data_IF_662645257412
#
_entry.id   IF_662645257412
#
_cell.length_a   1.000
_cell.length_b   1.000
_cell.length_c   1.000
_cell.angle_alpha   90.00
_cell.angle_beta   90.00
_cell.angle_gamma   90.00
#
_symmetry.space_group_name_H-M   'P 1'
#
loop_
_entity.id
_entity.type
_entity.pdbx_description
1 polymer ?
#
# COMPACT_ATOMS: atom_id res chain seq x y z
N UNK A 1 18.40 -9.68 -6.09
CA UNK A 1 17.03 -9.13 -4.85
C UNK A 1 17.64 -9.13 -3.97
N UNK A 2 17.76 -8.16 -2.98
CA UNK A 2 18.01 -8.43 -1.18
C UNK A 2 16.82 -9.01 -0.96
N UNK A 3 17.60 -9.34 0.62
CA UNK A 3 16.87 -10.10 1.71
C UNK A 3 15.82 -9.23 2.01
N UNK A 4 15.69 -7.95 2.17
CA UNK A 4 14.81 -7.41 2.55
C UNK A 4 13.61 -6.86 1.61
N UNK A 5 13.85 -7.29 0.13
CA UNK A 5 12.87 -7.22 -1.03
C UNK A 5 11.69 -8.17 -0.70
N UNK A 6 12.79 -9.60 -0.97
CA UNK A 6 12.08 -10.45 -0.74
C UNK A 6 10.87 -10.69 0.34
N UNK A 7 11.17 -10.64 1.69
CA UNK A 7 10.66 -10.19 3.21
C UNK A 7 9.32 -9.22 2.76
N UNK A 8 9.31 -8.31 2.03
CA UNK A 8 8.60 -7.39 2.05
C UNK A 8 7.40 -8.40 1.19
N UNK A 9 7.93 -8.74 -0.37
CA UNK A 9 6.87 -9.28 -1.03
C UNK A 9 6.39 -10.74 -1.17
N UNK A 10 6.77 -11.22 0.15
CA UNK A 10 6.57 -12.61 0.75
C UNK A 10 4.68 -11.66 1.86
N UNK A 11 5.01 -10.97 2.60
CA UNK A 11 4.36 -10.15 2.99
C UNK A 11 2.76 -9.58 2.29
N UNK A 12 3.40 -8.83 0.83
CA UNK A 12 2.55 -8.71 0.21
C UNK A 12 1.26 -9.85 -0.67
N UNK A 13 2.44 -10.75 -0.97
CA UNK A 13 1.54 -11.66 -1.25
C UNK A 13 0.44 -12.58 -0.62
N UNK A 14 0.66 -12.60 0.77
CA UNK A 14 0.52 -12.84 1.68
C UNK A 14 -1.40 -12.26 1.82
N UNK A 15 -1.03 -10.82 2.46
CA UNK A 15 -2.16 -10.12 2.12
C UNK A 15 -3.12 -10.14 1.18
N UNK A 16 -2.28 -9.79 -0.36
CA UNK A 16 -3.10 -9.83 -1.55
C UNK A 16 -3.74 -10.93 -1.65
N UNK A 17 -3.36 -12.22 -1.12
CA UNK A 17 -4.40 -13.54 -1.03
C UNK A 17 -5.35 -13.06 -0.17
N UNK A 18 -5.45 -12.74 0.89
CA UNK A 18 -6.30 -12.63 1.52
C UNK A 18 -7.54 -11.51 1.37
N UNK A 19 -6.78 -10.49 0.55
CA UNK A 19 -8.22 -9.51 0.10
C UNK A 19 -8.56 -9.70 -0.86
N UNK A 20 -7.94 -10.87 -1.91
CA UNK A 20 -8.76 -11.44 -3.32
C UNK A 20 -9.98 -12.15 -2.74
N UNK A 21 -9.37 -13.23 -1.62
CA UNK A 21 -10.34 -13.86 -1.00
C UNK A 21 -11.95 -13.38 -0.54
N UNK A 22 -11.51 -12.27 -0.34
CA UNK A 22 -12.80 -11.49 0.33
C UNK A 22 -13.18 -10.44 -0.77
N UNK A 23 -12.61 -10.44 -2.20
CA UNK A 23 -13.14 -9.71 -3.30
C UNK A 23 -12.94 -8.39 -3.04
N UNK A 24 -11.73 -8.06 -2.33
CA UNK A 24 -11.32 -6.60 -1.96
C UNK A 24 -10.03 -6.00 -3.35
N UNK A 25 -10.92 -5.25 -4.25
CA UNK A 25 -9.54 -4.75 -4.96
C UNK A 25 -8.26 -3.72 -4.18
N UNK A 26 -7.56 -4.34 -5.02
CA UNK A 26 -6.20 -3.38 -4.02
C UNK A 26 -5.05 -3.72 -5.23
N UNK A 27 -4.14 -2.56 -4.66
CA UNK A 27 -2.96 -2.72 -5.64
C UNK A 27 -1.93 -2.01 -4.89
N UNK A 28 -0.81 -2.89 -4.58
CA UNK A 28 0.63 -2.23 -4.08
C UNK A 28 1.17 -1.36 -4.91
N UNK A 29 1.78 -0.04 -4.05
CA UNK A 29 2.83 1.00 -3.74
C UNK A 29 3.71 1.24 -3.00
N UNK A 30 4.65 2.44 -3.11
CA UNK A 30 5.73 2.69 -2.37
C UNK A 30 7.01 2.47 -2.79
N UNK A 31 8.60 2.41 -1.99
CA UNK A 31 9.76 2.25 -2.42
C UNK A 31 9.78 0.63 -3.04
N UNK A 32 9.06 -0.29 -2.87
CA UNK A 32 8.91 -1.85 -2.86
C UNK A 32 8.79 -1.94 -4.51
N UNK A 33 8.09 -1.11 -5.42
CA UNK A 33 8.09 -1.57 -6.41
C UNK A 33 9.18 -0.60 -7.78
N UNK A 34 10.02 0.27 -7.07
CA UNK A 34 11.09 0.82 -7.28
C UNK A 34 12.39 -0.35 -7.43
N UNK A 35 12.26 -1.03 -6.28
CA UNK A 35 13.31 -1.94 -5.98
C UNK A 35 12.81 -3.30 -6.62
N UNK A 36 12.01 -3.44 -6.74
CA UNK A 36 11.86 -5.29 -7.47
C UNK A 36 12.13 -5.01 -9.08
N UNK A 37 11.40 -3.63 -9.84
CA UNK A 37 12.09 -2.91 -11.14
C UNK A 37 13.68 -3.11 -11.52
N UNK A 38 13.84 -2.18 -10.69
CA UNK A 38 15.54 -2.09 -10.65
C UNK A 38 16.57 -3.01 -9.73
N UNK A 39 15.94 -3.75 -9.43
CA UNK A 39 17.24 -4.79 -8.68
C UNK A 39 17.57 -4.19 -7.61
N UNK A 40 17.12 -3.29 -6.99
CA UNK A 40 17.76 -2.39 -6.06
C UNK A 40 17.76 -2.80 -4.58
N UNK A 41 18.82 -3.07 -3.63
CA UNK A 41 18.68 -3.46 -2.16
C UNK A 41 17.76 -2.26 -1.34
N UNK A 42 17.36 -1.17 -1.39
CA UNK A 42 16.65 0.11 -1.47
C UNK A 42 15.21 -0.29 -1.13
N UNK A 43 14.82 -0.59 0.19
CA UNK A 43 12.88 -0.98 0.13
C UNK A 43 12.93 -0.28 1.92
N UNK A 44 12.18 0.59 2.14
CA UNK A 44 11.78 1.35 2.67
C UNK A 44 10.77 1.53 3.31
N UNK A 45 9.53 0.91 2.29
CA UNK A 45 8.37 1.41 2.37
C UNK A 45 7.27 0.41 1.62
N UNK A 46 6.49 0.04 1.98
CA UNK A 46 5.49 -0.59 0.94
C UNK A 46 3.88 -0.11 2.01
N UNK A 47 3.14 0.08 0.73
CA UNK A 47 1.73 0.49 0.79
C UNK A 47 0.87 -0.41 0.18
N UNK A 48 -0.44 -0.90 0.17
CA UNK A 48 -1.52 -1.35 -0.10
C UNK A 48 -2.47 -0.38 -0.13
N UNK A 49 -3.08 -0.13 -1.57
CA UNK A 49 -4.19 0.93 -1.79
C UNK A 49 -5.59 -0.20 -2.01
N UNK A 50 -6.09 0.47 -1.36
CA UNK A 50 -7.64 -0.49 -1.35
C UNK A 50 -8.66 0.20 -1.77
N UNK A 51 -9.53 -0.33 -2.89
CA UNK A 51 -10.88 0.23 -2.98
C UNK A 51 -11.47 0.48 -2.38
N UNK A 52 -12.73 1.79 -2.47
CA UNK A 52 -13.36 1.52 -1.40
C UNK A 52 -14.60 0.74 -1.92
N UNK A 53 -16.12 0.74 -1.28
CA UNK A 53 -17.23 0.25 -2.24
C UNK A 53 -18.54 0.76 -1.23
N UNK A 54 -19.79 -0.63 -0.79
CA UNK A 54 -20.65 -0.05 -0.01
C UNK A 54 -20.37 0.53 1.56
N UNK A 55 -19.12 0.24 2.07
CA UNK A 55 -18.46 0.05 3.22
C UNK A 55 -17.14 1.07 2.85
N UNK A 56 -16.28 1.59 4.20
CA UNK A 56 -14.96 2.17 4.30
C UNK A 56 -14.21 1.22 3.99
N UNK A 57 -12.86 1.55 3.29
CA UNK A 57 -12.02 0.18 2.51
C UNK A 57 -11.62 -0.21 4.35
N UNK A 58 -11.31 0.44 4.97
CA UNK A 58 -10.46 -0.13 6.43
C UNK A 58 -11.47 -0.98 7.22
N UNK A 59 -11.99 -1.15 7.25
CA UNK A 59 -13.32 -1.70 7.54
C UNK A 59 -13.67 -3.21 6.76
N UNK A 60 -13.65 -3.56 5.42
CA UNK A 60 -13.51 -4.49 5.10
C UNK A 60 -11.98 -5.01 5.03
N UNK A 61 -11.26 -4.61 4.40
CA UNK A 61 -9.33 -4.76 5.55
C UNK A 61 -9.78 -5.93 6.59
N UNK A 62 -9.88 -4.95 7.95
CA UNK A 62 -10.23 -5.77 9.29
C UNK A 62 -11.08 -7.24 8.79
N UNK A 63 -12.31 -7.08 8.11
CA UNK A 63 -13.14 -8.38 7.99
C UNK A 63 -12.24 -9.27 7.38
N UNK A 64 -11.48 -9.09 6.48
CA UNK A 64 -11.02 -9.59 5.43
C UNK A 64 -9.34 -10.55 6.59
N UNK A 65 -9.03 -9.74 7.17
CA UNK A 65 -7.93 -10.12 8.20
C UNK A 65 -8.34 -11.07 9.42
N UNK A 66 -9.25 -10.62 9.81
CA UNK A 66 -9.82 -10.95 11.44
C UNK A 66 -9.41 -12.46 11.63
N UNK A 67 -9.93 -13.21 10.58
CA UNK A 67 -9.62 -15.05 10.77
C UNK A 67 -8.19 -15.06 10.39
N UNK A 68 -6.91 -14.53 10.40
CA UNK A 68 -5.77 -14.58 9.65
C UNK A 68 -4.77 -14.80 11.18
N UNK A 69 -4.31 -16.33 11.09
CA UNK A 69 -3.31 -15.98 12.12
C UNK A 69 -1.97 -14.97 12.10
N UNK A 70 -1.85 -15.00 10.18
CA UNK A 70 -0.57 -14.11 9.94
C UNK A 70 -0.48 -12.53 10.17
N UNK A 71 -1.76 -11.98 10.12
CA UNK A 71 -1.90 -10.71 9.67
C UNK A 71 -2.93 -9.96 11.67
N UNK A 72 -2.58 -8.94 12.17
CA UNK A 72 -3.04 -7.78 12.52
C UNK A 72 -3.38 -6.81 11.83
N UNK A 73 -4.43 -5.92 12.37
CA UNK A 73 -4.39 -5.00 11.96
C UNK A 73 -4.72 -3.68 12.57
N UNK A 74 -4.06 -2.30 13.23
CA UNK A 74 -4.08 -0.97 14.25
C UNK A 74 -4.58 0.03 12.91
N UNK A 75 -5.66 0.55 13.70
CA UNK A 75 -6.39 2.01 13.08
C UNK A 75 -5.45 2.85 13.61
N UNK A 76 -5.02 3.88 12.70
CA UNK A 76 -4.65 5.37 13.42
C UNK A 76 -5.32 6.26 13.06
N UNK A 77 -5.79 6.73 14.06
CA UNK A 77 -7.42 7.50 14.04
C UNK A 77 -6.70 8.58 13.64
N UNK A 78 -5.70 9.41 14.05
CA UNK A 78 -4.81 10.49 13.43
C UNK A 78 -4.45 10.79 12.21
N UNK A 79 -4.40 9.54 11.16
CA UNK A 79 -3.37 10.08 9.92
C UNK A 79 -4.44 9.24 8.96
N UNK A 80 -5.83 9.02 9.26
CA UNK A 80 -6.45 8.28 8.00
C UNK A 80 -5.70 6.76 7.75
N UNK A 81 -5.35 6.03 8.64
CA UNK A 81 -4.31 4.82 8.22
C UNK A 81 -4.37 3.55 8.60
N UNK A 82 -4.28 2.79 7.93
CA UNK A 82 -4.85 1.33 8.71
C UNK A 82 -3.15 0.30 8.62
N UNK A 83 -2.55 0.19 9.48
CA UNK A 83 -1.61 -0.80 9.15
C UNK A 83 -1.81 -1.90 9.85
N UNK A 84 -1.47 -3.34 8.52
CA UNK A 84 -1.44 -4.20 8.89
C UNK A 84 0.05 -5.02 9.26
N UNK A 85 0.08 -5.79 9.99
CA UNK A 85 1.21 -6.24 10.54
C UNK A 85 1.66 -7.83 10.41
N UNK A 86 2.33 -8.65 9.28
CA UNK A 86 2.56 -9.52 8.88
C UNK A 86 3.85 -10.19 10.09
N UNK A 87 3.37 -11.23 10.54
CA UNK A 87 4.19 -11.40 11.57
C UNK A 87 5.15 -12.63 11.62
N UNK A 88 5.22 -13.43 10.47
CA UNK A 88 5.46 -15.09 10.02
C UNK A 88 7.57 -14.48 9.71
N UNK A 89 7.68 -13.39 10.00
CA UNK A 89 8.89 -13.13 9.20
C UNK A 89 9.41 -12.32 10.84
N UNK A 90 10.64 -12.06 10.87
CA UNK A 90 11.62 -11.48 12.11
C UNK A 90 12.46 -10.78 11.24
N UNK A 91 12.11 -9.31 11.47
CA UNK A 91 11.23 -8.37 12.26
C UNK A 91 10.28 -8.32 11.69
N UNK A 92 8.85 -8.04 12.15
CA UNK A 92 7.80 -8.17 11.51
C UNK A 92 7.61 -7.15 10.63
N UNK A 93 6.68 -7.44 9.54
CA UNK A 93 6.66 -6.56 8.39
C UNK A 93 5.14 -5.83 8.38
N UNK A 94 5.36 -4.33 8.64
CA UNK A 94 4.00 -3.82 8.76
C UNK A 94 4.03 -3.12 6.65
N UNK A 95 2.61 -3.25 6.56
CA UNK A 95 1.53 -2.71 5.19
C UNK A 95 1.09 -2.05 5.64
N UNK A 96 1.12 -0.77 5.07
CA UNK A 96 0.25 0.72 5.35
C UNK A 96 -0.76 0.72 4.09
N UNK A 97 -2.08 0.54 4.60
CA UNK A 97 -3.17 0.18 4.05
C UNK A 97 -3.91 1.78 4.02
N UNK A 98 -4.40 2.43 2.67
CA UNK A 98 -4.24 3.66 2.02
C UNK A 98 -5.60 3.42 1.44
N UNK A 99 -6.86 4.11 1.56
CA UNK A 99 -7.96 4.15 0.98
C UNK A 99 -8.06 4.99 -0.85
N UNK A 100 -8.01 3.96 -1.77
CA UNK A 100 -8.27 4.87 -3.46
C UNK A 100 -8.85 5.75 -3.34
N UNK A 101 -8.58 6.87 -4.29
CA UNK A 101 -8.81 7.86 -4.75
C UNK A 101 -8.48 9.05 -3.59
N UNK A 102 -7.61 9.12 -2.19
CA UNK A 102 -7.31 9.71 -1.53
C UNK A 102 -5.78 9.06 -1.94
N UNK A 103 -5.00 8.18 -2.73
CA UNK A 103 -4.29 7.42 -2.71
C UNK A 103 -3.99 6.80 -3.57
N UNK A 104 -3.29 7.19 -5.14
CA UNK A 104 -3.23 6.47 -6.21
C UNK A 104 -4.84 6.67 -7.04
N UNK A 105 -5.29 5.93 -7.86
CA UNK A 105 -6.75 6.16 -8.71
C UNK A 105 -7.85 5.23 -7.41
N UNK A 106 -8.95 6.08 -8.25
CA UNK A 106 -10.33 5.61 -7.14
C UNK A 106 -10.49 3.86 -7.74
N UNK A 107 -10.47 3.88 -8.97
CA UNK A 107 -10.63 2.45 -9.42
C UNK A 107 -9.07 1.56 -9.20
N UNK A 108 -8.95 0.43 -9.25
CA UNK A 108 -8.05 -0.23 -9.09
C UNK A 108 -8.53 -1.38 -9.92
N UNK A 109 -8.47 -1.61 -11.13
CA UNK A 109 -8.79 -2.83 -12.53
C UNK A 109 -7.59 -2.38 -13.39
N UNK A 110 -7.76 -3.26 -14.73
CA UNK A 110 -6.74 -3.47 -15.29
C UNK A 110 -5.89 -2.39 -15.87
N UNK A 111 -6.95 -1.27 -16.15
CA UNK A 111 -6.24 -0.31 -16.27
C UNK A 111 -5.03 0.86 -15.44
N UNK A 112 -5.29 0.53 -14.08
CA UNK A 112 -4.57 0.72 -13.16
C UNK A 112 -3.59 0.34 -12.39
N UNK A 113 -3.63 -1.36 -12.31
CA UNK A 113 -2.91 -2.16 -12.08
C UNK A 113 -2.51 -2.72 -13.08
N UNK A 114 -0.61 -3.20 -12.38
CA UNK A 114 -0.47 -4.13 -13.29
C UNK A 114 0.25 -5.86 -12.50
N UNK A 115 0.66 -7.13 -12.71
CA UNK A 115 0.88 -8.27 -11.98
C UNK A 115 2.46 -7.68 -12.01
N UNK A 116 3.11 -7.39 -10.78
CA UNK A 116 4.78 -7.91 -10.74
C UNK A 116 4.52 -9.46 -9.49
N UNK A 117 4.85 -10.47 -9.92
CA UNK A 117 5.55 -11.50 -9.67
C UNK A 117 3.98 -12.18 -9.16
N UNK A 118 2.88 -11.80 -9.84
CA UNK A 118 1.88 -12.38 -9.65
C UNK A 118 1.23 -11.37 -8.49
N UNK A 119 1.88 -10.20 -8.02
CA UNK A 119 1.10 -9.50 -7.05
C UNK A 119 0.47 -8.07 -8.02
N UNK A 120 -0.70 -7.59 -7.30
CA UNK A 120 -1.35 -6.32 -8.40
C UNK A 120 -0.66 -5.14 -7.65
N UNK A 121 0.35 -4.60 -8.35
CA UNK A 121 0.71 -3.30 -8.11
C UNK A 121 0.30 -1.94 -8.97
N UNK A 122 0.13 -0.95 -8.19
CA UNK A 122 -0.32 0.27 -9.49
C UNK A 122 0.49 0.01 -10.66
N UNK A 123 -0.19 0.59 -11.98
CA UNK A 123 0.80 0.97 -13.38
C UNK A 123 1.89 1.97 -13.00
N UNK A 124 2.95 1.92 -14.04
CA UNK A 124 4.18 2.85 -13.66
C UNK A 124 3.33 4.65 -13.72
N UNK A 125 2.43 4.33 -14.89
CA UNK A 125 1.49 5.97 -14.78
C UNK A 125 0.96 6.04 -13.35
N UNK A 126 0.06 5.38 -12.89
CA UNK A 126 -0.25 5.43 -11.61
C UNK A 126 0.57 5.87 -10.41
N UNK A 127 1.97 5.15 -10.48
CA UNK A 127 2.97 5.47 -9.23
C UNK A 127 3.13 6.65 -9.95
N UNK A 128 3.49 6.95 -10.64
CA UNK A 128 4.40 8.48 -11.17
C UNK A 128 3.13 9.64 -10.29
N UNK A 129 2.06 9.31 -10.85
CA UNK A 129 1.30 10.08 -10.58
C UNK A 129 1.08 10.23 -9.14
N UNK A 130 0.95 9.73 -8.41
CA UNK A 130 0.82 9.14 -6.94
C UNK A 130 2.37 10.02 -6.41
N UNK A 131 3.21 9.49 -7.07
CA UNK A 131 4.71 10.02 -6.29
C UNK A 131 4.43 11.74 -6.39
N UNK A 132 4.12 12.38 -7.58
CA UNK A 132 3.86 13.61 -8.03
C UNK A 132 2.75 14.71 -7.22
N UNK A 133 1.74 13.94 -6.99
CA UNK A 133 0.68 14.29 -5.82
C UNK A 133 1.02 14.48 -4.31
N UNK A 134 2.38 13.34 -4.26
CA UNK A 134 2.72 13.70 -3.09
C UNK A 134 3.76 14.85 -2.54
N UNK A 135 4.54 14.73 -3.96
CA UNK A 135 5.05 16.38 -3.84
C UNK A 135 4.93 17.63 -3.98
N UNK A 136 3.12 17.54 -4.75
CA UNK A 136 2.86 19.07 -4.59
C UNK A 136 2.62 18.95 -3.64
N UNK A 137 1.83 18.36 -2.48
CA UNK A 137 1.56 18.62 -1.49
C UNK A 137 2.53 18.76 -0.35
N UNK A 138 3.65 18.39 -0.11
CA UNK A 138 4.67 19.21 0.27
C UNK A 138 5.33 20.08 0.00
N UNK A 139 5.27 20.47 -1.20
CA UNK A 139 5.58 22.09 -1.77
C UNK A 139 4.31 23.27 -1.18
N UNK A 140 3.09 22.69 -1.24
CA UNK A 140 2.14 23.69 -0.61
C UNK A 140 2.33 23.60 0.60
N UNK A 141 2.68 22.80 1.53
CA UNK A 141 3.03 22.57 3.07
C UNK A 141 3.97 23.89 3.49
N UNK A 142 5.15 23.54 2.65
CA UNK A 142 6.09 24.60 2.52
C UNK A 142 6.00 25.46 2.34
N UNK A 143 5.23 25.94 1.53
CA UNK A 143 4.70 27.38 1.39
C UNK A 143 3.66 27.99 2.05
N UNK A 144 3.05 27.43 2.59
CA UNK A 144 1.72 27.75 3.71
C UNK A 144 2.72 28.24 5.13
N UNK A 145 3.66 27.30 5.14
CA UNK A 145 4.67 27.40 6.44
C UNK A 145 5.76 28.54 6.54
N UNK A 146 5.91 29.20 5.23
CA UNK A 146 6.99 30.49 5.13
C UNK A 146 5.99 31.79 4.58
N UNK A 147 4.59 31.67 5.03
CA UNK A 147 3.94 32.94 4.51
C UNK A 147 3.06 33.60 6.22
N UNK A 148 3.01 32.27 6.52
CA UNK A 148 2.63 32.42 7.82
C UNK A 148 3.49 32.19 9.28
N UNK A 149 4.78 32.44 8.81
CA UNK A 149 6.01 33.10 9.50
C UNK A 149 6.50 33.97 9.75
#
# INVERSE_FOLDING_TARGET
MASETRRLLEAAMALSQLLSMHAIPHAFHGSILTAVISDSPRCDEIYCIVEGGSAHPFRRVRQAVANSECFTTTHSPWSNRLHATYRRLIPAIEIEILPAGEHGPRRLDNSTTMKVKGIPFLTLSEFVRDKLKAWAMQVRSHLLARLLG
#
